data_IF_052228010177
#
_entry.id   IF_052228010177
#
_cell.length_a   1.000
_cell.length_b   1.000
_cell.length_c   1.000
_cell.angle_alpha   90.00
_cell.angle_beta   90.00
_cell.angle_gamma   90.00
#
_symmetry.space_group_name_H-M   'P 1'
#
loop_
_entity.id
_entity.type
_entity.pdbx_description
1 polymer ?
#
# COMPACT_ATOMS: atom_id res chain seq x y z
N UNK A 1 5.89 -2.63 -12.03
CA UNK A 1 6.38 -1.48 -11.48
C UNK A 1 5.98 -0.17 -11.41
N UNK A 2 5.30 -0.14 -12.54
CA UNK A 2 4.36 1.34 -13.13
C UNK A 2 4.05 1.81 -11.99
N UNK A 3 2.94 0.86 -11.35
CA UNK A 3 2.24 1.50 -10.04
C UNK A 3 3.06 1.84 -8.61
N UNK A 4 4.18 0.85 -8.37
CA UNK A 4 5.24 1.86 -7.85
C UNK A 4 5.57 2.90 -8.09
N UNK A 5 6.08 3.39 -9.21
CA UNK A 5 6.56 4.44 -9.78
C UNK A 5 5.86 6.03 -9.52
N UNK A 6 4.66 4.87 -10.44
CA UNK A 6 3.55 6.74 -11.05
C UNK A 6 2.81 7.09 -9.69
N UNK A 7 2.87 5.93 -8.51
CA UNK A 7 1.78 6.42 -7.48
C UNK A 7 2.02 5.90 -6.08
N UNK A 8 3.00 5.36 -6.06
CA UNK A 8 3.58 4.71 -4.50
C UNK A 8 5.08 5.94 -3.88
N UNK A 9 5.48 6.27 -5.09
CA UNK A 9 6.64 6.67 -4.46
C UNK A 9 6.63 7.96 -4.59
N UNK A 10 5.62 8.76 -5.94
CA UNK A 10 5.31 10.17 -5.74
C UNK A 10 4.87 10.52 -4.58
N UNK A 11 3.66 9.31 -3.86
CA UNK A 11 2.69 9.76 -2.59
C UNK A 11 4.03 9.91 -1.11
N UNK A 12 4.69 9.04 -1.23
CA UNK A 12 5.88 9.18 -0.24
C UNK A 12 6.95 10.19 -0.66
N UNK A 13 7.93 10.60 -1.73
CA UNK A 13 8.08 11.69 -1.61
C UNK A 13 7.57 13.46 -1.50
N UNK A 14 6.31 13.12 -1.53
CA UNK A 14 5.66 14.35 -1.61
C UNK A 14 5.68 13.97 0.27
N UNK A 15 5.34 13.36 0.94
CA UNK A 15 5.33 13.36 2.05
C UNK A 15 7.03 13.50 2.92
N UNK A 16 8.19 13.22 2.12
CA UNK A 16 9.60 13.32 2.82
C UNK A 16 9.71 12.29 3.51
N UNK A 17 9.22 11.01 3.35
CA UNK A 17 9.39 9.54 3.48
C UNK A 17 10.24 8.69 2.71
N UNK A 18 11.23 8.44 3.01
CA UNK A 18 11.65 7.32 1.99
C UNK A 18 10.88 6.00 2.25
N UNK A 19 10.67 5.33 0.92
CA UNK A 19 10.07 4.29 1.02
C UNK A 19 11.56 2.80 1.00
N UNK A 20 11.87 2.26 2.36
CA UNK A 20 13.03 1.76 2.68
C UNK A 20 12.35 0.11 1.98
N UNK A 21 11.56 -0.48 2.30
CA UNK A 21 11.53 -1.89 2.20
C UNK A 21 9.83 -1.79 1.12
N UNK A 22 9.99 -3.22 0.24
CA UNK A 22 8.56 -3.78 -0.40
C UNK A 22 8.69 -5.09 0.14
N UNK A 23 7.22 -5.50 0.29
CA UNK A 23 7.02 -7.09 1.03
C UNK A 23 6.39 -7.43 -0.20
N UNK A 24 6.64 -8.28 -0.96
CA UNK A 24 5.82 -9.04 -1.97
C UNK A 24 5.36 -10.46 -1.37
N UNK A 25 4.52 -11.26 -2.03
CA UNK A 25 4.63 -12.63 -2.29
C UNK A 25 5.93 -13.41 -3.36
N UNK A 26 5.38 -14.49 -3.48
CA UNK A 26 6.25 -15.04 -4.95
C UNK A 26 5.85 -15.08 -6.28
N UNK A 27 4.62 -14.37 -6.73
CA UNK A 27 4.30 -14.53 -7.70
C UNK A 27 5.06 -13.49 -8.54
N UNK A 28 5.13 -14.25 -9.65
CA UNK A 28 6.20 -14.00 -11.15
C UNK A 28 6.52 -12.82 -11.38
N UNK A 29 5.05 -11.97 -11.37
CA UNK A 29 4.89 -10.86 -11.49
C UNK A 29 6.25 -9.68 -10.36
N UNK A 30 6.50 -10.74 -9.70
CA UNK A 30 7.55 -10.01 -8.21
C UNK A 30 8.79 -10.36 -8.20
N UNK A 31 8.94 -11.42 -8.50
CA UNK A 31 9.93 -12.55 -8.18
C UNK A 31 10.80 -13.02 -9.85
N UNK A 32 11.83 -13.41 -9.49
CA UNK A 32 12.59 -13.92 -11.27
C UNK A 32 14.16 -13.59 -10.76
N UNK A 33 14.55 -13.97 -11.68
CA UNK A 33 16.62 -13.77 -11.62
C UNK A 33 16.50 -12.03 -10.69
N UNK A 34 17.30 -12.06 -9.84
CA UNK A 34 17.61 -10.58 -9.67
C UNK A 34 18.32 -10.06 -10.54
N UNK A 35 19.35 -10.66 -11.98
CA UNK A 35 19.75 -9.80 -12.87
C UNK A 35 18.95 -9.13 -14.18
N UNK A 36 17.22 -10.14 -13.67
CA UNK A 36 16.65 -9.94 -15.58
C UNK A 36 15.31 -9.68 -14.93
N UNK A 37 14.91 -9.73 -13.77
CA UNK A 37 13.37 -9.14 -13.59
C UNK A 37 13.33 -7.77 -13.25
N UNK A 38 12.35 -7.28 -14.54
CA UNK A 38 12.26 -6.15 -14.50
C UNK A 38 11.64 -5.29 -12.96
N UNK A 39 11.37 -5.67 -12.41
CA UNK A 39 10.89 -5.40 -10.94
C UNK A 39 11.56 -5.56 -9.74
N UNK A 40 12.24 -6.54 -9.49
CA UNK A 40 14.07 -6.79 -8.76
C UNK A 40 14.71 -5.82 -9.49
N UNK A 41 15.21 -5.31 -10.57
CA UNK A 41 16.04 -4.27 -11.18
C UNK A 41 15.48 -2.86 -10.63
N UNK A 42 14.21 -2.61 -11.00
CA UNK A 42 13.79 -1.03 -10.45
C UNK A 42 13.73 -1.10 -8.81
N UNK A 43 13.59 -2.38 -8.20
CA UNK A 43 13.40 -1.97 -6.55
C UNK A 43 15.29 -1.60 -6.55
N UNK A 44 16.25 -2.28 -7.16
CA UNK A 44 17.57 -2.23 -6.47
C UNK A 44 18.01 -0.63 -6.99
N UNK A 45 17.85 -0.14 -8.53
CA UNK A 45 18.05 0.80 -9.12
C UNK A 45 17.79 1.88 -7.95
N UNK A 46 16.45 1.77 -7.22
CA UNK A 46 15.44 2.81 -6.28
C UNK A 46 16.22 2.68 -4.65
N UNK A 47 17.32 1.57 -4.91
CA UNK A 47 17.24 1.57 -3.35
C UNK A 47 16.60 1.27 -2.34
N UNK A 48 15.73 0.22 -2.98
CA UNK A 48 14.32 -0.30 -1.87
C UNK A 48 14.74 -2.01 -1.82
N UNK A 49 14.74 -2.19 -0.54
CA UNK A 49 14.83 -3.62 -0.24
C UNK A 49 13.43 -4.36 -0.87
N UNK A 50 13.62 -5.49 -1.62
CA UNK A 50 12.44 -6.10 -1.37
C UNK A 50 12.64 -7.94 -0.85
N UNK A 51 11.71 -7.73 0.14
CA UNK A 51 11.43 -8.74 1.22
C UNK A 51 10.05 -9.73 0.48
N UNK A 52 10.59 -11.00 0.63
CA UNK A 52 9.70 -12.35 0.03
C UNK A 52 8.66 -12.57 1.35
N UNK A 53 7.53 -12.91 0.89
CA UNK A 53 6.61 -13.42 2.00
C UNK A 53 7.38 -15.01 2.21
N UNK A 54 7.40 -15.78 3.12
CA UNK A 54 7.42 -17.27 3.19
C UNK A 54 6.64 -18.01 2.57
N UNK A 55 6.78 -18.71 1.74
CA UNK A 55 5.55 -20.20 1.28
C UNK A 55 5.19 -20.69 2.87
N UNK A 56 3.80 -20.44 2.91
CA UNK A 56 3.16 -20.97 3.52
C UNK A 56 2.91 -20.20 5.01
N UNK A 57 3.07 -18.95 4.70
CA UNK A 57 3.07 -18.52 6.05
C UNK A 57 1.80 -17.07 5.92
N UNK A 58 0.62 -17.86 6.43
CA UNK A 58 -0.41 -16.65 6.18
C UNK A 58 -0.16 -15.23 6.84
N UNK A 59 0.67 -15.10 8.13
CA UNK A 59 0.24 -14.02 8.66
C UNK A 59 1.07 -13.09 7.84
N UNK A 60 1.97 -12.88 6.81
CA UNK A 60 2.88 -11.91 6.52
C UNK A 60 2.02 -11.13 5.26
N UNK A 61 1.28 -11.63 5.19
CA UNK A 61 -0.16 -10.94 3.94
C UNK A 61 -1.13 -10.52 4.82
N UNK A 62 -1.33 -10.84 6.29
CA UNK A 62 -2.63 -10.68 6.46
C UNK A 62 -3.48 -9.08 6.65
N UNK A 63 -2.55 -7.62 6.38
CA UNK A 63 -2.96 -6.65 5.95
C UNK A 63 -3.74 -6.37 4.64
N UNK A 64 -2.97 -7.35 3.47
CA UNK A 64 -3.35 -6.98 2.25
C UNK A 64 -4.59 -7.71 2.06
N UNK A 65 -4.58 -9.12 2.42
CA UNK A 65 -5.93 -9.69 2.21
C UNK A 65 -7.09 -9.45 2.97
N UNK A 66 -6.58 -8.69 4.23
CA UNK A 66 -7.92 -7.76 4.74
C UNK A 66 -8.07 -6.75 3.57
N UNK A 67 -7.54 -6.18 3.51
CA UNK A 67 -7.75 -5.10 2.84
C UNK A 67 -8.56 -5.45 0.85
N UNK A 68 -8.06 -6.53 0.81
CA UNK A 68 -8.35 -7.06 -0.52
C UNK A 68 -9.83 -8.07 -0.23
N UNK A 69 -10.22 -8.29 1.03
CA UNK A 69 -11.55 -8.40 1.31
C UNK A 69 -12.07 -7.59 1.28
N UNK A 70 -12.36 -6.46 2.54
CA UNK A 70 -12.66 -5.37 2.38
C UNK A 70 -13.25 -4.92 1.16
N UNK A 71 -11.92 -4.41 -0.20
CA UNK A 71 -12.42 -3.42 -0.54
C UNK A 71 -13.54 -4.42 -1.96
N UNK A 72 -13.27 -5.54 -1.78
CA UNK A 72 -14.35 -6.99 -2.70
C UNK A 72 -15.60 -6.52 -1.71
N UNK A 73 -15.44 -6.64 -0.69
CA UNK A 73 -17.18 -6.58 -0.05
C UNK A 73 -17.94 -4.90 -0.50
N UNK A 74 -17.12 -4.14 0.08
CA UNK A 74 -17.67 -2.90 0.52
C UNK A 74 -17.55 -2.29 -0.88
N UNK A 75 -16.87 -2.52 -1.84
CA UNK A 75 -16.90 -1.89 -3.18
C UNK A 75 -17.18 -2.49 -4.41
N UNK A 76 -16.42 -3.69 -4.68
CA UNK A 76 -16.93 -4.26 -5.81
C UNK A 76 -18.14 -5.22 -5.91
N UNK A 77 -18.33 -5.85 -5.24
CA UNK A 77 -19.62 -6.71 -5.06
C UNK A 77 -20.98 -5.45 -4.49
N UNK A 78 -20.89 -4.58 -3.91
CA UNK A 78 -22.03 -3.04 -4.51
C UNK A 78 -22.09 -2.65 -5.53
N UNK A 79 -20.98 -2.23 -6.50
CA UNK A 79 -20.85 -1.79 -7.49
C UNK A 79 -21.61 -2.41 -8.24
N UNK A 80 -21.37 -3.81 -8.39
CA UNK A 80 -21.56 -4.47 -9.87
C UNK A 80 -22.17 -4.69 -9.70
N UNK A 81 -23.84 -4.47 -8.49
CA UNK A 81 -24.94 -5.09 -8.59
C UNK A 81 -25.79 -3.50 -8.84
N UNK A 82 -25.14 -2.58 -8.73
CA UNK A 82 -25.98 -0.96 -9.29
C UNK A 82 -25.56 -0.61 -10.06
N UNK A 83 -24.54 -0.85 -11.51
CA UNK A 83 -23.95 -0.06 -12.38
C UNK A 83 -23.36 -1.30 -13.06
N UNK A 84 -23.60 -1.05 -14.44
CA UNK A 84 -22.81 -1.72 -15.40
C UNK A 84 -21.77 -0.90 -15.93
N UNK A 85 -20.49 -1.26 -15.69
CA UNK A 85 -19.64 -0.13 -16.13
C UNK A 85 -18.91 -0.67 -17.85
N UNK A 86 -19.46 0.07 -18.55
CA UNK A 86 -18.90 -0.03 -19.94
C UNK A 86 -17.70 1.05 -20.76
N UNK A 87 -17.26 1.63 -20.02
CA UNK A 87 -16.17 2.12 -19.53
C UNK A 87 -15.71 2.25 -18.25
N UNK A 88 -13.99 1.82 -18.70
CA UNK A 88 -12.55 2.05 -17.58
C UNK A 88 -12.36 3.05 -16.81
N UNK A 89 -12.79 4.25 -17.42
CA UNK A 89 -12.53 5.68 -16.44
C UNK A 89 -13.62 5.84 -15.46
N UNK A 90 -14.75 5.54 -15.96
CA UNK A 90 -15.82 5.28 -15.01
C UNK A 90 -15.53 4.90 -13.73
N UNK A 91 -15.17 3.70 -14.09
CA UNK A 91 -14.90 2.16 -12.52
C UNK A 91 -13.53 3.26 -11.79
N UNK A 92 -12.73 3.17 -12.77
CA UNK A 92 -11.07 3.77 -11.87
C UNK A 92 -12.09 5.27 -11.06
N UNK A 93 -12.67 6.49 -11.53
CA UNK A 93 -13.05 7.72 -10.51
C UNK A 93 -14.01 6.89 -9.68
N UNK A 94 -15.13 6.00 -9.91
CA UNK A 94 -15.76 5.30 -8.62
C UNK A 94 -14.69 4.86 -7.27
N UNK A 95 -13.70 3.33 -8.01
CA UNK A 95 -12.79 3.51 -7.17
C UNK A 95 -11.63 4.07 -6.33
N UNK A 96 -11.55 5.48 -7.20
CA UNK A 96 -10.14 6.53 -6.48
C UNK A 96 -11.75 6.81 -5.26
N UNK A 97 -12.77 7.28 -5.44
CA UNK A 97 -13.46 8.05 -4.82
C UNK A 97 -14.10 7.22 -3.36
N UNK A 98 -13.84 5.48 -3.54
CA UNK A 98 -14.09 4.51 -2.64
C UNK A 98 -12.78 4.77 -1.86
N UNK A 99 -11.40 4.52 -2.76
CA UNK A 99 -10.33 4.73 -1.64
C UNK A 99 -9.76 5.93 -1.30
N UNK A 100 -10.14 7.25 -1.44
CA UNK A 100 -10.44 8.09 -0.72
C UNK A 100 -11.09 8.20 0.25
N UNK A 101 -12.76 7.45 0.47
CA UNK A 101 -13.28 7.49 1.74
C UNK A 101 -12.35 6.52 3.08
N UNK A 102 -12.00 5.29 2.35
CA UNK A 102 -11.30 4.20 2.86
C UNK A 102 -10.19 5.11 3.90
N UNK A 103 -9.14 5.95 2.67
CA UNK A 103 -8.08 6.53 4.11
C UNK A 103 -8.31 7.78 4.52
N UNK A 104 -9.71 8.25 4.16
CA UNK A 104 -9.86 9.66 5.08
C UNK A 104 -10.82 9.57 5.69
N UNK A 105 -12.00 9.05 5.72
CA UNK A 105 -13.24 8.97 6.61
C UNK A 105 -13.21 7.66 7.27
N UNK A 106 -12.81 6.31 6.49
CA UNK A 106 -13.08 5.31 7.53
C UNK A 106 -12.24 4.88 8.38
N UNK A 107 -13.06 4.53 9.72
CA UNK A 107 -11.71 4.08 10.90
C UNK A 107 -12.02 3.13 10.95
N UNK A 108 -10.99 2.51 11.47
CA UNK A 108 -10.95 0.81 11.53
C UNK A 108 -10.20 0.86 12.85
N UNK A 109 -10.93 -0.27 14.33
CA UNK A 109 -10.52 -0.56 15.05
C UNK A 109 -9.25 -1.64 14.98
N UNK A 110 -8.61 -1.49 14.13
CA UNK A 110 -7.74 -2.81 14.67
C UNK A 110 -6.21 -2.14 15.44
N UNK A 111 -5.47 -2.72 15.94
CA UNK A 111 -3.97 -2.64 17.08
C UNK A 111 -3.69 -0.92 16.36
N UNK A 112 -3.56 -1.31 14.68
CA UNK A 112 -2.58 0.04 13.83
C UNK A 112 -3.34 1.37 14.19
N UNK A 113 -4.52 1.11 13.77
CA UNK A 113 -5.07 2.60 13.58
C UNK A 113 -6.25 3.17 14.95
N UNK A 114 -6.41 1.67 15.87
CA UNK A 114 -6.89 2.36 17.38
C UNK A 114 -8.41 3.50 17.06
N UNK A 115 -9.28 2.87 15.95
CA UNK A 115 -10.29 3.78 15.96
C UNK A 115 -9.90 4.87 14.75
N UNK A 116 -8.97 5.74 14.38
CA UNK A 116 -8.64 6.31 13.09
C UNK A 116 -8.46 5.91 11.84
N UNK A 117 -8.56 6.95 11.20
CA UNK A 117 -9.10 6.62 10.11
C UNK A 117 -6.98 6.28 9.73
N UNK A 118 -7.11 5.38 8.20
CA UNK A 118 -5.55 5.12 7.89
C UNK A 118 -4.69 6.45 7.69
N UNK A 119 -4.88 7.42 6.89
CA UNK A 119 -4.56 8.96 6.90
C UNK A 119 -3.77 9.23 7.71
N UNK A 120 -5.43 9.42 9.06
CA UNK A 120 -4.55 9.92 10.06
C UNK A 120 -3.42 9.38 10.56
N UNK A 121 -3.88 7.80 10.70
CA UNK A 121 -2.75 6.80 11.62
C UNK A 121 -1.25 7.07 10.67
N UNK A 122 -1.12 7.16 9.30
CA UNK A 122 -0.07 7.55 9.09
C UNK A 122 0.37 8.87 9.53
N UNK A 123 -0.22 9.92 9.08
CA UNK A 123 0.66 11.57 9.70
C UNK A 123 0.94 11.32 11.06
N UNK A 124 -0.48 10.42 11.94
CA UNK A 124 0.79 10.24 13.62
C UNK A 124 1.95 9.56 13.71
N UNK A 125 2.23 8.54 12.77
CA UNK A 125 3.21 7.33 12.48
C UNK A 125 4.44 8.46 11.88
N UNK A 126 3.88 9.54 11.45
CA UNK A 126 4.78 10.25 10.18
C UNK A 126 5.82 11.63 11.20
N UNK A 127 4.88 11.51 12.47
CA UNK A 127 5.38 12.75 13.02
C UNK A 127 5.64 12.05 14.35
N UNK A 128 5.84 10.82 14.94
CA UNK A 128 6.48 9.60 15.77
C UNK A 128 7.70 9.12 14.87
N UNK A 129 8.18 9.27 13.68
CA UNK A 129 8.73 8.78 13.06
C UNK A 129 10.37 9.93 12.63
N UNK A 130 9.35 11.37 12.61
CA UNK A 130 10.54 12.34 12.81
C UNK A 130 10.66 12.56 14.41
N UNK A 131 10.55 12.13 15.14
CA UNK A 131 10.70 12.81 16.65
C UNK A 131 11.95 11.72 16.99
N UNK A 132 11.74 10.50 16.49
CA UNK A 132 12.75 9.12 16.65
C UNK A 132 13.87 9.67 15.99
N UNK A 133 13.92 10.31 14.17
CA UNK A 133 14.86 10.38 14.00
C UNK A 133 16.11 11.46 14.76
N UNK A 134 15.05 12.46 15.50
CA UNK A 134 15.76 13.83 16.14
C UNK A 134 16.15 13.16 17.19
N UNK A 135 15.61 12.20 18.35
CA UNK A 135 16.55 11.57 19.44
C UNK A 135 17.30 10.81 18.48
N UNK A 136 17.66 10.14 17.81
CA UNK A 136 18.74 9.42 17.75
C UNK A 136 19.99 10.29 16.90
N UNK A 137 19.67 11.48 16.62
CA UNK A 137 20.92 12.60 16.03
C UNK A 137 21.17 13.06 17.42
N UNK A 138 20.58 13.16 18.49
CA UNK A 138 21.07 13.66 19.40
C UNK A 138 21.49 13.11 20.40
N UNK A 139 21.29 11.96 20.30
CA UNK A 139 22.23 10.66 21.37
C UNK A 139 23.35 10.41 20.08
#
# INVERSE_FOLDING_TARGET
>A
ADTLNDRVLPFFEQQSIPVMRVITDRGTEFCGSPDKHPYELYLQLNEIEHTKTKARSPQTHGICERFHQTILNEFYRVIFRKKLYSDLDVLQTDLDEYINHYNNERTHQGKRCQGRTPMQTFIDGKQLFAQKNLSDLAA
#
